data_IF_683596809183
#
_entry.id   IF_683596809183
#
_cell.length_a   1.000
_cell.length_b   1.000
_cell.length_c   1.000
_cell.angle_alpha   90.00
_cell.angle_beta   90.00
_cell.angle_gamma   90.00
#
_symmetry.space_group_name_H-M   'P 1'
#
loop_
_entity.id
_entity.type
_entity.pdbx_description
1 polymer ?
#
# COMPACT_ATOMS: atom_id res chain seq x y z
N UNK A 1 -7.17 -38.19 -33.17
CA UNK A 1 -6.94 -37.24 -32.60
C UNK A 1 -6.63 -35.94 -33.65
N UNK A 2 -7.28 -34.83 -33.66
CA UNK A 2 -7.23 -33.60 -34.37
C UNK A 2 -5.46 -33.07 -33.69
N UNK A 3 -4.70 -32.60 -34.74
CA UNK A 3 -3.58 -31.88 -34.28
C UNK A 3 -4.16 -30.11 -34.65
N UNK A 4 -3.35 -29.96 -33.64
CA UNK A 4 -3.35 -28.22 -33.14
C UNK A 4 -1.97 -27.92 -34.17
N UNK A 5 -2.16 -26.79 -34.73
CA UNK A 5 -1.00 -26.05 -35.62
C UNK A 5 -0.75 -24.50 -34.98
N UNK A 6 0.22 -23.88 -34.73
CA UNK A 6 0.71 -23.04 -34.28
C UNK A 6 1.54 -22.21 -34.70
N UNK A 7 1.50 -20.97 -35.59
CA UNK A 7 2.71 -19.83 -36.07
C UNK A 7 3.06 -18.83 -34.64
N UNK A 8 4.14 -18.98 -34.48
CA UNK A 8 4.88 -17.47 -34.22
C UNK A 8 5.87 -16.74 -34.51
N UNK A 9 5.12 -15.57 -34.82
CA UNK A 9 6.16 -14.25 -35.99
C UNK A 9 6.74 -13.50 -34.66
N UNK A 10 7.93 -13.68 -34.46
CA UNK A 10 8.56 -13.22 -33.51
C UNK A 10 9.34 -11.99 -33.64
N UNK A 11 9.40 -11.64 -35.10
CA UNK A 11 10.01 -10.55 -35.68
C UNK A 11 8.48 -9.12 -36.11
N UNK A 12 7.27 -9.40 -35.75
CA UNK A 12 6.72 -8.92 -35.63
C UNK A 12 6.01 -8.35 -34.50
N UNK A 13 6.44 -8.26 -33.18
CA UNK A 13 6.64 -7.87 -32.21
C UNK A 13 6.51 -6.22 -31.23
N UNK A 14 5.47 -5.48 -32.04
CA UNK A 14 5.02 -3.79 -31.90
C UNK A 14 4.88 -3.19 -30.07
N UNK A 15 4.36 -4.05 -29.28
CA UNK A 15 4.03 -3.62 -27.97
C UNK A 15 4.61 -4.25 -27.28
N UNK A 16 5.20 -3.38 -26.48
CA UNK A 16 5.85 -3.61 -24.72
C UNK A 16 4.56 -4.54 -23.61
N UNK A 17 4.87 -5.60 -23.49
CA UNK A 17 3.64 -5.82 -22.32
C UNK A 17 4.37 -5.01 -20.92
N UNK A 18 3.32 -3.88 -20.82
CA UNK A 18 3.98 -3.64 -19.16
C UNK A 18 4.56 -4.25 -18.15
N UNK A 19 5.12 -4.15 -17.37
CA UNK A 19 4.97 -5.15 -16.06
C UNK A 19 3.72 -4.52 -15.31
N UNK A 20 3.06 -3.86 -15.25
CA UNK A 20 2.03 -3.26 -14.01
C UNK A 20 0.82 -4.07 -14.32
N UNK A 21 1.03 -4.82 -15.41
CA UNK A 21 -0.09 -5.93 -15.68
C UNK A 21 0.33 -6.90 -14.49
N UNK A 22 0.89 -7.15 -13.92
CA UNK A 22 1.32 -8.16 -12.81
C UNK A 22 1.56 -7.49 -11.27
N UNK A 23 1.01 -6.33 -11.34
CA UNK A 23 0.53 -5.75 -9.95
C UNK A 23 0.05 -6.13 -8.91
N UNK A 24 0.11 -6.22 -7.80
CA UNK A 24 -0.66 -6.75 -6.88
C UNK A 24 -1.29 -5.87 -6.10
N UNK A 25 -2.27 -6.33 -5.10
CA UNK A 25 -3.40 -5.32 -4.39
C UNK A 25 -3.56 -6.18 -3.36
N UNK A 26 -3.73 -5.16 -2.07
CA UNK A 26 -3.78 -5.23 -0.60
C UNK A 26 -4.38 -4.34 -0.30
N UNK A 27 -6.00 -5.41 0.50
CA UNK A 27 -7.00 -3.81 1.11
C UNK A 27 -6.95 -4.78 2.54
N UNK A 28 -7.17 -4.06 3.39
CA UNK A 28 -7.49 -3.76 4.71
C UNK A 28 -8.60 -4.90 4.78
N UNK A 29 -8.67 -6.45 4.38
CA UNK A 29 -9.55 -7.27 4.35
C UNK A 29 -8.84 -8.82 5.28
N UNK A 30 -9.62 -9.10 5.94
CA UNK A 30 -9.32 -10.39 6.54
C UNK A 30 -7.46 -10.42 7.39
N UNK A 31 -7.09 -11.53 7.07
CA UNK A 31 -5.51 -11.73 7.39
C UNK A 31 -4.72 -11.24 6.54
N UNK A 32 -5.14 -9.95 5.34
CA UNK A 32 -4.37 -9.91 3.81
C UNK A 32 -3.03 -8.65 4.52
N UNK A 33 -3.68 -7.76 5.41
CA UNK A 33 -2.86 -7.02 6.31
C UNK A 33 -2.09 -7.34 7.53
N UNK A 34 -2.89 -7.70 8.09
CA UNK A 34 -3.09 -8.12 9.92
C UNK A 34 -2.57 -9.70 9.53
N UNK A 35 -1.76 -9.70 9.92
CA UNK A 35 -0.86 -11.45 9.99
C UNK A 35 0.01 -11.88 8.25
N UNK A 36 -0.79 -11.62 7.85
CA UNK A 36 0.02 -11.51 6.24
C UNK A 36 1.15 -10.80 5.78
N UNK A 37 1.32 -9.50 6.12
CA UNK A 37 1.92 -8.97 6.14
C UNK A 37 2.80 -7.75 7.31
N UNK A 38 2.38 -7.46 7.79
CA UNK A 38 1.98 -6.89 9.18
C UNK A 38 2.31 -7.52 10.11
N UNK A 39 2.68 -7.96 11.15
CA UNK A 39 3.11 -8.98 12.45
C UNK A 39 3.33 -7.60 13.74
N UNK A 40 3.98 -6.69 13.63
CA UNK A 40 4.22 -5.58 14.20
C UNK A 40 5.75 -6.06 14.98
N UNK A 41 6.90 -5.11 15.33
CA UNK A 41 8.27 -5.17 15.73
C UNK A 41 8.65 -6.34 16.70
N UNK A 42 7.27 -6.18 17.37
CA UNK A 42 7.46 -7.24 18.52
C UNK A 42 7.12 -8.38 19.16
N UNK A 43 6.64 -9.06 17.27
CA UNK A 43 5.99 -9.97 17.03
C UNK A 43 7.51 -10.91 16.90
N UNK A 44 6.67 -12.50 17.39
CA UNK A 44 8.23 -13.45 17.23
C UNK A 44 8.49 -14.14 16.09
N UNK A 45 7.60 -13.29 15.27
CA UNK A 45 7.47 -13.92 13.73
C UNK A 45 8.50 -13.21 13.10
N UNK A 46 9.59 -13.64 12.36
CA UNK A 46 10.98 -12.42 11.91
C UNK A 46 10.57 -12.03 10.97
N UNK A 47 10.80 -10.37 11.12
CA UNK A 47 9.79 -9.19 10.42
C UNK A 47 11.62 -8.19 10.69
N UNK A 48 11.21 -7.45 9.47
CA UNK A 48 11.70 -6.05 9.65
C UNK A 48 10.97 -4.96 9.63
N UNK A 49 10.94 -4.22 10.98
CA UNK A 49 9.91 -3.07 11.14
C UNK A 49 8.52 -3.65 11.30
N UNK A 50 8.61 -4.68 11.85
CA UNK A 50 6.98 -5.44 12.00
C UNK A 50 6.49 -5.81 10.63
N UNK A 51 7.19 -5.61 9.28
CA UNK A 51 6.71 -6.50 8.13
C UNK A 51 7.81 -7.79 7.97
N UNK A 52 6.72 -9.01 7.71
CA UNK A 52 7.09 -10.34 8.59
C UNK A 52 8.00 -10.49 6.93
N UNK A 53 9.48 -10.96 6.98
CA UNK A 53 10.11 -11.65 6.12
C UNK A 53 10.29 -12.27 5.11
N UNK A 54 9.32 -13.27 5.62
CA UNK A 54 9.50 -14.56 4.62
C UNK A 54 8.54 -14.33 3.54
N UNK A 55 7.66 -13.31 3.59
CA UNK A 55 6.45 -12.87 2.40
C UNK A 55 7.07 -11.76 1.84
N UNK A 56 7.63 -11.44 2.10
CA UNK A 56 8.77 -9.90 1.70
C UNK A 56 9.66 -10.74 0.56
N UNK A 57 10.51 -11.62 0.81
CA UNK A 57 11.64 -12.29 0.32
C UNK A 57 10.72 -12.90 -1.10
N UNK A 58 9.84 -13.92 -0.41
CA UNK A 58 8.71 -13.99 -1.45
C UNK A 58 8.00 -12.88 -2.40
N UNK A 59 7.78 -12.11 -2.43
CA UNK A 59 7.13 -10.86 -2.97
C UNK A 59 8.16 -10.27 -4.00
N UNK A 60 9.62 -10.25 -3.12
CA UNK A 60 11.19 -9.61 -4.13
C UNK A 60 11.12 -11.15 -5.15
N UNK A 61 10.90 -12.30 -5.05
CA UNK A 61 11.32 -12.59 -5.58
C UNK A 61 10.36 -12.63 -7.63
N UNK A 62 9.30 -12.62 -7.32
CA UNK A 62 7.71 -12.32 -8.10
C UNK A 62 8.20 -10.69 -8.90
N UNK A 63 9.19 -10.26 -8.30
CA UNK A 63 9.43 -8.65 -8.76
C UNK A 63 7.91 -8.20 -9.04
N UNK A 64 7.16 -7.75 -7.85
CA UNK A 64 6.24 -7.09 -7.79
C UNK A 64 6.03 -5.62 -8.09
N UNK A 65 5.53 -5.09 -9.46
CA UNK A 65 6.21 -3.73 -9.83
C UNK A 65 5.33 -2.61 -9.13
N UNK A 66 3.80 -2.77 -8.89
CA UNK A 66 3.14 -2.12 -7.99
C UNK A 66 2.04 -2.71 -7.02
N UNK A 67 2.02 -1.72 -6.13
CA UNK A 67 0.88 -2.61 -4.92
C UNK A 67 0.27 -1.82 -4.44
N UNK A 68 -1.69 -1.85 -4.54
CA UNK A 68 -2.62 -1.28 -5.36
C UNK A 68 -2.83 -1.19 -3.43
N UNK A 69 -3.23 0.11 -2.61
CA UNK A 69 -3.62 -0.27 -0.82
C UNK A 69 -4.39 1.39 -0.85
N UNK A 70 -5.48 1.57 -0.16
CA UNK A 70 -5.77 0.55 1.39
C UNK A 70 -7.24 -0.04 1.10
N UNK A 71 -7.41 -0.01 -0.58
CA UNK A 71 -8.13 -1.03 -1.20
C UNK A 71 -9.75 -0.79 -1.54
N UNK A 72 -10.15 -1.82 -2.67
CA UNK A 72 -11.49 -1.75 -2.90
C UNK A 72 -12.48 -0.69 -2.40
N UNK A 73 -13.25 -1.41 -1.73
CA UNK A 73 -14.29 -1.01 -0.37
C UNK A 73 -13.86 -0.12 0.84
N UNK A 74 -12.89 -0.62 1.13
CA UNK A 74 -11.99 0.16 2.25
C UNK A 74 -11.79 1.28 1.99
N UNK A 75 -11.12 1.74 1.51
CA UNK A 75 -10.45 3.17 0.97
C UNK A 75 -11.22 4.34 0.62
N UNK A 76 -13.41 3.98 0.12
CA UNK A 76 -14.02 4.55 0.11
C UNK A 76 -14.46 5.14 1.70
N UNK A 77 -14.10 3.96 2.50
CA UNK A 77 -14.65 4.56 4.19
C UNK A 77 -12.82 5.35 5.45
N UNK A 78 -12.18 5.14 4.39
CA UNK A 78 -10.70 4.96 4.89
C UNK A 78 -10.08 6.86 5.24
N UNK A 79 -10.14 6.61 6.62
CA UNK A 79 -9.09 8.22 6.56
C UNK A 79 -7.76 8.17 6.81
N UNK A 80 -6.91 9.02 5.90
CA UNK A 80 -5.62 8.41 6.15
C UNK A 80 -4.69 9.32 7.47
N UNK A 81 -5.78 10.08 7.90
CA UNK A 81 -5.03 10.65 9.27
C UNK A 81 -5.06 9.73 10.33
N UNK A 82 -6.24 8.99 10.25
CA UNK A 82 -5.88 7.80 11.24
C UNK A 82 -5.19 6.62 11.55
N UNK A 83 -4.12 6.63 10.04
CA UNK A 83 -3.02 5.50 9.91
C UNK A 83 -1.71 6.03 10.53
N UNK A 84 -1.60 7.63 10.96
CA UNK A 84 -0.27 7.90 11.19
C UNK A 84 -0.45 8.66 12.87
N UNK A 85 0.57 9.09 12.72
CA UNK A 85 1.36 8.90 14.14
C UNK A 85 1.59 8.27 15.02
N UNK A 86 1.52 8.31 16.74
CA UNK A 86 2.39 7.56 17.23
C UNK A 86 0.87 6.06 16.88
N UNK A 87 1.17 5.03 16.86
CA UNK A 87 0.89 4.17 16.78
C UNK A 87 -0.69 3.42 17.82
N UNK A 88 0.21 3.82 19.50
CA UNK A 88 -0.53 3.75 20.21
C UNK A 88 -1.70 4.83 20.69
N UNK A 89 -1.84 5.63 19.68
CA UNK A 89 -2.63 7.15 19.78
C UNK A 89 -3.59 7.25 18.16
N UNK A 90 -3.42 5.96 17.92
CA UNK A 90 -4.21 6.03 16.12
C UNK A 90 -5.88 5.03 16.50
N UNK A 91 -7.15 5.94 15.99
CA UNK A 91 -8.20 5.42 16.48
C UNK A 91 -8.77 4.39 15.57
N UNK A 92 -9.37 3.74 16.78
CA UNK A 92 -10.02 1.82 16.06
C UNK A 92 -10.63 2.44 14.97
N UNK A 93 -11.35 1.73 14.41
CA UNK A 93 -12.28 1.86 13.25
C UNK A 93 -13.05 0.55 12.99
N UNK A 94 -14.52 0.04 12.85
CA UNK A 94 -14.80 -0.89 12.51
C UNK A 94 -15.40 -0.96 10.93
N UNK A 95 -14.49 -2.17 9.94
CA UNK A 95 -14.50 -2.59 9.11
C UNK A 95 -15.78 -3.12 8.38
N UNK A 96 -16.97 -2.15 8.41
CA UNK A 96 -17.92 -2.22 7.83
C UNK A 96 -18.65 -3.44 6.79
N UNK A 97 -17.50 -3.33 6.19
CA UNK A 97 -17.97 -3.90 4.82
C UNK A 97 -17.16 -5.37 4.69
N UNK A 98 -16.22 -5.88 5.75
CA UNK A 98 -15.49 -6.97 6.04
C UNK A 98 -15.16 -7.75 7.32
N UNK A 99 -16.95 -7.84 7.23
CA UNK A 99 -17.17 -8.59 8.69
C UNK A 99 -17.46 -7.95 10.01
N UNK A 100 -17.03 -6.46 9.94
CA UNK A 100 -17.93 -5.71 11.48
C UNK A 100 -16.66 -5.64 12.46
N UNK A 101 -15.30 -6.16 11.74
CA UNK A 101 -13.90 -6.61 12.82
C UNK A 101 -13.47 -4.75 12.99
N UNK A 102 -12.62 -5.15 14.61
CA UNK A 102 -12.52 -3.68 14.67
C UNK A 102 -10.87 -3.92 13.51
N UNK A 103 -10.46 -2.67 12.98
CA UNK A 103 -9.48 -2.22 12.71
C UNK A 103 -8.46 -1.44 13.47
N UNK A 104 -7.39 -1.75 13.84
CA UNK A 104 -6.57 -0.64 14.80
C UNK A 104 -6.09 0.23 14.02
N UNK A 105 -5.99 0.45 12.49
CA UNK A 105 -5.02 1.35 11.97
C UNK A 105 -3.61 1.25 12.64
N UNK A 106 -2.95 -0.07 12.96
CA UNK A 106 -1.49 -0.04 13.30
C UNK A 106 -0.71 0.04 12.15
N UNK A 107 -1.50 -0.53 10.77
CA UNK A 107 -0.41 -0.74 9.24
C UNK A 107 -1.23 0.36 8.54
N UNK A 108 -0.67 2.00 8.80
CA UNK A 108 -0.74 2.87 8.14
C UNK A 108 -0.10 3.22 6.70
N UNK A 109 -0.06 5.00 6.50
CA UNK A 109 0.71 5.45 5.44
C UNK A 109 2.30 4.86 5.78
N UNK A 110 2.63 5.20 6.16
CA UNK A 110 4.11 4.97 6.75
C UNK A 110 4.12 3.81 6.34
N UNK A 111 3.89 2.50 6.85
CA UNK A 111 4.42 1.29 7.08
C UNK A 111 3.94 0.86 5.59
N UNK A 112 2.64 1.07 5.27
CA UNK A 112 2.47 1.25 3.32
C UNK A 112 3.86 1.45 2.52
N UNK A 113 4.70 2.40 2.84
CA UNK A 113 5.45 2.86 2.20
C UNK A 113 6.80 2.33 2.40
N UNK A 114 6.89 1.86 3.82
CA UNK A 114 7.74 1.21 3.95
C UNK A 114 7.76 -0.41 3.79
N UNK A 115 6.61 -0.77 3.28
CA UNK A 115 6.50 -2.31 2.58
C UNK A 115 7.32 -1.91 1.38
N UNK A 116 6.78 -1.02 0.39
CA UNK A 116 6.98 -0.86 -0.54
C UNK A 116 8.32 -0.08 -0.97
N UNK A 117 9.29 0.14 -0.10
CA UNK A 117 10.64 0.51 -0.23
C UNK A 117 11.73 -0.80 0.01
N UNK A 118 10.73 -1.73 0.80
CA UNK A 118 11.30 -2.96 1.02
C UNK A 118 11.31 -3.54 0.13
N UNK A 119 10.23 -3.77 -0.63
CA UNK A 119 10.12 -4.54 -2.04
C UNK A 119 10.64 -4.51 -3.13
N UNK A 120 10.99 -3.14 -3.26
CA UNK A 120 11.57 -1.97 -4.32
C UNK A 120 10.73 -1.64 -5.24
N UNK A 121 8.90 -2.08 -4.98
CA UNK A 121 7.79 -1.56 -5.62
C UNK A 121 7.25 -0.45 -5.64
N UNK A 122 6.58 -0.14 -6.91
CA UNK A 122 5.85 1.31 -6.70
C UNK A 122 4.47 1.40 -6.29
N UNK A 123 4.56 2.25 -5.19
CA UNK A 123 2.99 2.65 -4.40
C UNK A 123 1.91 3.20 -5.44
N UNK A 124 0.75 2.23 -5.14
CA UNK A 124 -0.46 2.89 -5.82
C UNK A 124 -1.61 2.75 -4.54
N UNK A 125 -1.54 4.38 -4.10
CA UNK A 125 -2.68 4.41 -2.98
C UNK A 125 -4.15 4.68 -3.83
N UNK A 126 -4.87 4.36 -3.26
CA UNK A 126 -6.37 4.59 -3.69
C UNK A 126 -7.09 5.46 -2.62
N UNK A 127 -7.48 7.06 -3.04
CA UNK A 127 -8.05 7.57 -2.12
C UNK A 127 -9.60 7.59 -1.99
N UNK A 128 -9.94 8.31 -1.13
CA UNK A 128 -11.36 8.16 -0.37
C UNK A 128 -11.82 9.03 -0.85
N UNK A 129 -12.86 9.05 -1.84
CA UNK A 129 -14.11 9.85 -2.56
C UNK A 129 -15.45 9.71 -1.93
N UNK A 130 -15.65 8.31 -1.95
CA UNK A 130 -17.04 8.46 -1.53
C UNK A 130 -17.41 8.49 0.42
N UNK A 131 -16.77 8.61 1.20
CA UNK A 131 -17.02 9.56 2.20
C UNK A 131 -15.86 10.42 3.42
N UNK A 132 -15.01 10.55 2.06
CA UNK A 132 -14.17 11.57 2.15
C UNK A 132 -14.02 12.78 1.35
N UNK A 133 -13.36 13.79 2.02
CA UNK A 133 -13.50 15.24 1.30
C UNK A 133 -12.11 15.16 -0.05
N UNK A 134 -12.47 16.76 -0.79
CA UNK A 134 -11.25 16.89 -1.81
C UNK A 134 -10.00 17.65 -1.25
N UNK A 135 -10.28 17.79 0.41
CA UNK A 135 -9.73 18.76 0.93
C UNK A 135 -8.72 17.47 1.95
N UNK A 136 -9.39 16.28 2.19
CA UNK A 136 -8.44 15.06 2.79
C UNK A 136 -7.38 14.60 2.00
N UNK A 137 -8.01 14.28 0.53
CA UNK A 137 -7.16 13.65 -0.46
C UNK A 137 -6.11 14.53 -0.94
N UNK A 138 -6.30 16.04 -0.76
CA UNK A 138 -5.60 16.79 -1.19
C UNK A 138 -4.38 17.21 -0.31
N UNK A 139 -4.52 16.98 0.91
CA UNK A 139 -3.48 16.82 2.16
C UNK A 139 -3.16 15.72 2.02
N UNK A 140 -3.59 14.57 1.57
CA UNK A 140 -2.95 13.27 1.14
C UNK A 140 -1.44 12.98 0.94
N UNK A 141 -2.41 13.94 -0.37
CA UNK A 141 -0.76 14.08 -1.50
C UNK A 141 0.24 14.85 -1.12
N UNK A 142 0.10 16.06 -0.40
CA UNK A 142 0.75 16.88 -0.22
C UNK A 142 1.63 16.50 0.94
N UNK A 143 0.95 15.68 2.28
CA UNK A 143 1.63 14.59 3.53
C UNK A 143 3.02 14.02 2.66
N UNK A 144 2.02 13.32 1.64
CA UNK A 144 3.33 12.17 1.32
C UNK A 144 4.32 13.23 0.37
N UNK A 145 3.99 13.93 -0.93
CA UNK A 145 5.06 13.73 -1.84
C UNK A 145 5.59 15.62 -1.88
N UNK A 146 5.02 16.59 -0.56
CA UNK A 146 6.14 17.71 -1.05
C UNK A 146 7.19 17.40 -0.34
N UNK A 147 8.23 18.24 -0.86
CA UNK A 147 9.71 18.21 -0.06
C UNK A 147 10.03 19.62 0.48
N UNK A 148 8.65 20.86 -0.05
CA UNK A 148 9.57 21.92 1.21
C UNK A 148 8.59 22.10 2.44
N UNK A 149 7.97 23.06 2.88
CA UNK A 149 7.84 23.42 4.16
C UNK A 149 6.10 23.51 3.70
N UNK A 150 5.25 22.95 4.75
CA UNK A 150 4.01 22.86 5.17
C UNK A 150 3.88 22.17 6.13
N UNK A 151 2.28 22.38 6.95
CA UNK A 151 1.57 21.69 7.78
C UNK A 151 1.99 20.14 7.93
N UNK A 152 1.42 20.06 6.15
CA UNK A 152 1.54 18.30 6.04
C UNK A 152 3.38 18.19 5.53
N UNK A 153 3.88 18.55 5.05
CA UNK A 153 5.36 18.20 5.60
C UNK A 153 6.09 18.00 6.69
N UNK A 154 5.98 19.29 7.49
CA UNK A 154 6.44 19.08 8.64
C UNK A 154 5.76 18.31 9.64
N UNK A 155 4.35 17.53 9.34
CA UNK A 155 3.69 16.20 9.83
C UNK A 155 4.35 15.10 9.58
N UNK A 156 4.45 15.43 8.39
CA UNK A 156 4.99 13.62 8.02
C UNK A 156 6.73 13.84 8.66
N UNK A 157 7.84 14.74 8.80
CA UNK A 157 8.96 14.67 9.22
C UNK A 157 8.55 14.28 10.89
N UNK A 158 7.92 14.90 11.31
CA UNK A 158 7.18 15.06 13.21
C UNK A 158 7.23 13.18 12.98
N UNK A 159 6.54 12.70 11.94
CA UNK A 159 6.06 11.45 12.40
C UNK A 159 7.03 10.42 11.80
N UNK A 160 8.37 10.82 11.44
CA UNK A 160 9.80 9.82 11.09
C UNK A 160 10.37 9.72 10.26
N UNK A 161 9.22 10.89 8.85
CA UNK A 161 10.11 10.81 7.27
C UNK A 161 10.04 11.39 7.06
N UNK A 162 11.43 12.27 6.53
CA UNK A 162 12.12 13.54 6.70
C UNK A 162 11.83 14.08 4.97
N UNK A 163 12.08 13.14 4.27
CA UNK A 163 12.00 13.32 3.05
C UNK A 163 10.74 12.50 1.99
N UNK A 164 9.68 13.45 0.85
CA UNK A 164 8.89 12.94 0.62
C UNK A 164 9.11 11.80 -0.21
N UNK A 165 7.96 10.84 -0.12
CA UNK A 165 7.83 9.49 -1.31
C UNK A 165 7.69 10.05 -2.89
N UNK A 166 7.14 9.29 -3.58
CA UNK A 166 7.09 9.21 -5.07
C UNK A 166 5.93 8.24 -5.48
N UNK A 167 5.06 8.76 -5.39
CA UNK A 167 3.97 8.17 -5.97
C UNK A 167 3.22 8.81 -7.32
N UNK A 168 3.29 7.40 -8.03
CA UNK A 168 3.16 7.92 -9.27
C UNK A 168 1.29 7.21 -9.85
N UNK A 169 1.16 6.26 -8.93
CA UNK A 169 -0.62 6.06 -9.26
C UNK A 169 -1.23 6.66 -8.02
N UNK A 170 -2.38 7.41 -8.73
CA UNK A 170 -3.22 7.66 -7.50
C UNK A 170 -4.70 7.03 -7.69
#
# INVERSE_FOLDING_TARGET
MTKNKLLVHADSGKITISRHLYGQFSEHLGRGIYEGLWVGENSPIPNTRGIRNDVVAALKKIQVPNLRWPGGCFADEYHWRDGIGPRAQRPTMINTHWGGVTEDNSFGTHEYFDLCEQLGTEPYICGNVGSGSVEEMSKWVEYITFDGKSPMADLRRQNGRDKPWKVRYW
#
